data_IF_172937803870
#
_entry.id   IF_172937803870
#
_cell.length_a   1.000
_cell.length_b   1.000
_cell.length_c   1.000
_cell.angle_alpha   90.00
_cell.angle_beta   90.00
_cell.angle_gamma   90.00
#
_symmetry.space_group_name_H-M   'P 1'
#
loop_
_entity.id
_entity.type
_entity.pdbx_description
1 polymer ?
#
# COMPACT_ATOMS: atom_id res chain seq x y z
N UNK A 1 -5.15 21.42 16.76
CA UNK A 1 -5.76 20.94 18.42
C UNK A 1 -6.32 19.51 17.66
N UNK A 2 -6.49 18.72 16.27
CA UNK A 2 -6.64 17.36 15.87
C UNK A 2 -6.37 16.43 16.62
N UNK A 3 -5.31 16.16 17.56
CA UNK A 3 -4.60 15.35 18.06
C UNK A 3 -5.01 14.85 19.24
N UNK A 4 -6.00 15.19 20.09
CA UNK A 4 -6.21 14.44 21.32
C UNK A 4 -7.50 13.73 21.68
N UNK A 5 -7.68 13.70 20.56
CA UNK A 5 -8.93 12.40 20.83
C UNK A 5 -8.44 11.05 20.53
N UNK A 6 -7.65 10.66 19.44
CA UNK A 6 -7.18 9.09 19.73
C UNK A 6 -6.20 8.39 20.13
N UNK A 7 -5.27 9.41 21.07
CA UNK A 7 -4.09 9.00 21.83
C UNK A 7 -4.65 9.43 23.10
N UNK A 8 -5.39 9.54 23.78
CA UNK A 8 -5.51 9.94 25.36
C UNK A 8 -6.67 8.59 25.80
N UNK A 9 -6.93 7.75 24.33
CA UNK A 9 -7.80 6.72 24.70
C UNK A 9 -7.39 5.38 25.11
N UNK A 10 -6.80 5.30 24.74
CA UNK A 10 -5.89 4.51 24.83
C UNK A 10 -4.92 3.81 25.56
N UNK A 11 -4.83 5.17 26.92
CA UNK A 11 -3.94 5.06 27.64
C UNK A 11 -2.92 4.66 27.58
N UNK A 12 -2.15 4.52 26.37
CA UNK A 12 -0.59 4.47 26.18
C UNK A 12 0.09 4.79 25.66
N UNK A 13 -0.08 6.42 25.31
CA UNK A 13 0.63 7.57 24.83
C UNK A 13 0.28 8.32 25.79
N UNK A 14 1.81 8.77 26.67
CA UNK A 14 2.09 9.72 27.23
C UNK A 14 1.85 11.03 26.43
N UNK A 15 2.05 12.03 26.67
CA UNK A 15 2.18 13.55 26.22
C UNK A 15 3.61 13.51 25.65
N UNK A 16 4.30 13.17 25.87
CA UNK A 16 5.83 12.78 25.36
C UNK A 16 6.02 12.04 24.02
N UNK A 17 5.14 10.35 24.00
CA UNK A 17 4.73 10.18 22.74
C UNK A 17 3.92 10.77 21.54
N UNK A 18 2.93 11.59 21.86
CA UNK A 18 2.39 12.91 21.18
C UNK A 18 3.36 13.49 20.27
N UNK A 19 4.43 14.03 21.64
CA UNK A 19 4.81 15.58 20.77
C UNK A 19 5.94 14.85 19.75
N UNK A 20 6.55 13.44 19.99
CA UNK A 20 7.28 13.00 19.60
C UNK A 20 6.73 12.36 18.33
N UNK A 21 5.21 11.97 17.82
CA UNK A 21 4.96 11.87 16.87
C UNK A 21 4.99 12.89 15.75
N UNK A 22 4.30 14.03 16.70
CA UNK A 22 4.11 15.64 15.94
C UNK A 22 5.53 15.81 15.51
N UNK A 23 5.99 15.92 15.85
CA UNK A 23 7.78 16.22 15.44
C UNK A 23 8.27 15.42 14.54
N UNK A 24 8.24 13.92 14.23
CA UNK A 24 8.22 13.27 13.47
C UNK A 24 7.41 13.09 12.18
N UNK A 25 6.41 13.95 12.34
CA UNK A 25 5.38 13.55 10.70
C UNK A 25 5.66 15.03 10.37
N UNK A 26 5.73 15.88 10.99
CA UNK A 26 6.25 17.56 10.86
C UNK A 26 8.10 17.33 9.99
N UNK A 27 8.89 16.59 10.44
CA UNK A 27 10.38 16.94 9.96
C UNK A 27 10.86 15.46 9.11
N UNK A 28 10.08 14.22 9.06
CA UNK A 28 10.38 12.89 8.47
C UNK A 28 10.24 13.02 6.94
N UNK A 29 9.34 13.52 6.42
CA UNK A 29 9.14 14.08 5.12
C UNK A 29 8.39 15.42 4.90
N UNK A 30 8.76 15.90 3.48
CA UNK A 30 8.60 17.49 3.59
C UNK A 30 8.31 17.41 2.15
N UNK A 31 8.06 18.85 1.68
CA UNK A 31 7.66 19.25 0.38
C UNK A 31 9.35 19.55 -0.56
N UNK A 32 10.48 19.27 0.51
CA UNK A 32 11.45 19.00 0.01
C UNK A 32 12.00 17.50 -0.54
N UNK A 33 11.67 16.62 0.29
CA UNK A 33 11.67 15.03 0.10
C UNK A 33 11.08 15.18 -1.46
N UNK A 34 9.63 15.52 -1.60
CA UNK A 34 8.21 15.15 -2.79
C UNK A 34 9.29 15.88 -3.97
N UNK A 35 9.33 17.35 -3.74
CA UNK A 35 10.31 17.77 -4.82
C UNK A 35 11.55 17.17 -4.96
N UNK A 36 12.38 16.56 -4.43
CA UNK A 36 13.86 15.87 -5.06
C UNK A 36 13.29 14.08 -5.43
N UNK A 37 11.84 13.95 -4.98
CA UNK A 37 11.63 12.59 -5.87
C UNK A 37 11.21 12.67 -7.45
N UNK A 38 10.70 14.16 -7.41
CA UNK A 38 10.49 14.66 -8.74
C UNK A 38 11.30 15.23 -9.29
N UNK A 39 12.28 15.69 -9.16
CA UNK A 39 13.71 15.92 -9.77
C UNK A 39 14.55 14.71 -10.25
N UNK A 40 14.00 13.66 -9.58
CA UNK A 40 15.26 12.50 -10.29
C UNK A 40 14.50 12.26 -11.80
N UNK A 41 13.39 13.22 -12.21
CA UNK A 41 12.90 12.33 -13.49
C UNK A 41 12.52 11.07 -14.25
N UNK A 42 12.87 10.11 -13.31
CA UNK A 42 12.59 8.52 -12.89
C UNK A 42 11.44 7.93 -12.34
N UNK A 43 11.14 9.05 -11.17
CA UNK A 43 9.83 8.60 -10.49
C UNK A 43 8.77 9.65 -10.38
N UNK A 44 7.56 9.32 -10.47
CA UNK A 44 6.22 9.86 -10.67
C UNK A 44 5.10 9.97 -10.02
N UNK A 45 5.26 8.58 -9.35
CA UNK A 45 4.57 8.41 -7.99
C UNK A 45 5.34 8.10 -6.72
N UNK A 46 4.28 8.63 -5.40
CA UNK A 46 4.60 7.84 -4.51
C UNK A 46 3.72 7.02 -3.46
N UNK A 47 4.03 5.80 -2.70
CA UNK A 47 2.83 5.23 -2.20
C UNK A 47 3.11 5.31 -0.71
N UNK A 48 2.22 5.89 -0.15
CA UNK A 48 2.00 6.32 1.23
C UNK A 48 1.31 5.54 2.17
N UNK A 49 2.00 4.48 2.66
CA UNK A 49 1.20 3.61 3.90
C UNK A 49 0.46 4.70 5.00
N UNK A 50 -0.58 4.66 5.08
CA UNK A 50 -1.23 4.53 6.30
C UNK A 50 -2.62 3.50 7.17
N UNK A 51 -2.14 3.77 8.15
CA UNK A 51 -3.10 3.02 9.45
C UNK A 51 -5.06 3.61 9.35
N UNK A 52 -5.77 2.29 9.96
CA UNK A 52 -6.71 2.91 9.70
C UNK A 52 -7.15 3.37 11.36
N UNK A 53 -5.93 3.50 11.94
CA UNK A 53 -6.58 4.82 13.43
C UNK A 53 -6.91 6.00 12.98
N UNK A 54 -6.29 6.22 11.41
CA UNK A 54 -6.30 8.33 11.16
C UNK A 54 -7.72 8.60 10.68
N UNK A 55 -8.70 7.26 10.85
CA UNK A 55 -10.61 7.92 10.99
C UNK A 55 -11.09 7.89 12.30
N UNK A 56 -10.69 7.63 13.49
CA UNK A 56 -10.87 8.12 14.69
C UNK A 56 -11.20 9.46 15.16
N UNK A 57 -9.58 9.69 14.67
CA UNK A 57 -9.52 11.41 14.60
C UNK A 57 -10.03 12.11 13.59
N UNK A 58 -10.45 11.80 12.59
CA UNK A 58 -11.46 12.40 11.38
C UNK A 58 -13.14 12.42 11.95
N UNK A 59 -13.43 11.64 12.56
CA UNK A 59 -14.80 11.92 12.56
C UNK A 59 -15.07 12.89 14.16
N UNK A 60 -14.03 13.36 14.72
CA UNK A 60 -13.64 14.13 15.81
C UNK A 60 -12.71 15.35 15.34
N UNK A 61 -11.95 15.88 14.52
CA UNK A 61 -11.38 16.50 13.88
C UNK A 61 -11.87 17.69 13.12
N UNK A 62 -11.62 19.20 13.37
CA UNK A 62 -11.99 19.76 12.12
C UNK A 62 -11.52 19.67 11.09
N UNK A 63 -12.52 19.54 9.46
CA UNK A 63 -11.97 19.70 8.20
C UNK A 63 -10.68 20.11 7.69
N UNK A 64 -10.44 21.42 8.23
CA UNK A 64 -9.22 22.03 7.69
C UNK A 64 -7.52 21.35 8.15
N UNK A 65 -7.58 20.22 9.13
CA UNK A 65 -6.06 19.48 9.88
C UNK A 65 -5.55 18.90 8.67
N UNK A 66 -6.54 17.98 8.21
CA UNK A 66 -5.68 17.02 7.26
C UNK A 66 -5.35 17.52 6.08
N UNK A 67 -5.33 18.78 5.56
CA UNK A 67 -5.36 19.02 4.11
C UNK A 67 -3.82 18.92 3.69
N UNK A 68 -2.88 18.98 4.42
CA UNK A 68 -1.39 19.46 3.99
C UNK A 68 -0.48 18.10 3.55
N UNK A 69 -0.73 16.43 4.31
CA UNK A 69 -0.09 15.65 4.34
C UNK A 69 -0.35 14.22 3.57
N UNK A 70 -1.26 14.61 2.63
CA UNK A 70 -1.35 13.29 1.53
C UNK A 70 -1.71 13.65 0.01
N UNK A 71 -0.18 13.87 -0.53
CA UNK A 71 -0.26 14.06 -1.74
C UNK A 71 0.25 12.95 -2.03
N UNK A 72 -0.69 11.74 -2.92
CA UNK A 72 0.49 10.61 -3.53
C UNK A 72 -0.14 9.43 -2.75
N UNK A 73 -0.35 8.15 -3.92
CA UNK A 73 -1.05 6.66 -3.65
C UNK A 73 -1.20 6.66 -1.94
N UNK A 74 -2.26 6.26 -1.53
CA UNK A 74 -2.61 5.60 0.22
C UNK A 74 -2.35 4.36 0.38
N UNK A 75 -1.24 3.33 0.80
CA UNK A 75 -1.99 2.14 0.90
C UNK A 75 -2.54 2.11 2.06
N UNK A 76 -3.47 1.53 2.28
CA UNK A 76 -4.72 1.22 3.66
C UNK A 76 -3.83 -0.39 4.24
N UNK A 77 -3.99 0.09 5.83
CA UNK A 77 -3.68 -1.35 6.98
C UNK A 77 -4.54 -1.23 7.76
N UNK A 78 -5.68 -2.43 8.01
CA UNK A 78 -6.77 -2.48 8.43
C UNK A 78 -6.66 -2.50 9.83
N UNK A 79 -7.36 -2.76 10.88
CA UNK A 79 -7.08 -2.96 12.68
C UNK A 79 -6.16 -3.95 13.06
N UNK A 80 -5.00 -4.27 13.66
CA UNK A 80 -3.99 -5.02 14.34
C UNK A 80 -3.37 -5.65 13.83
N UNK A 81 -2.66 -5.12 13.51
CA UNK A 81 -1.16 -6.17 13.05
C UNK A 81 -1.03 -6.50 11.90
N UNK A 82 0.24 -6.67 11.03
CA UNK A 82 -0.28 -7.26 9.07
C UNK A 82 -1.70 -7.85 8.38
N UNK A 83 -2.39 -6.98 8.08
CA UNK A 83 -3.42 -7.91 7.14
C UNK A 83 -4.27 -8.49 7.61
N UNK A 84 -4.98 -8.94 9.04
CA UNK A 84 -5.68 -9.52 9.67
C UNK A 84 -7.47 -9.14 9.06
N UNK A 85 -8.24 -10.00 8.50
CA UNK A 85 -9.56 -9.34 8.05
C UNK A 85 -10.82 -10.41 8.56
N UNK A 86 -9.72 -11.31 9.81
CA UNK A 86 -10.60 -12.24 10.52
C UNK A 86 -12.15 -12.17 11.05
N UNK A 87 -12.83 -11.25 11.05
CA UNK A 87 -13.81 -10.94 11.53
C UNK A 87 -14.52 -10.31 11.02
N UNK A 88 -16.03 -10.28 10.72
CA UNK A 88 -16.93 -9.13 9.83
C UNK A 88 -16.51 -8.06 10.43
N UNK A 89 -16.29 -7.91 11.71
CA UNK A 89 -16.25 -6.43 12.44
C UNK A 89 -15.03 -5.90 11.92
N UNK A 90 -13.74 -6.52 11.79
CA UNK A 90 -12.86 -5.95 11.05
C UNK A 90 -13.02 -5.76 9.11
N UNK A 91 -13.83 -6.65 9.01
CA UNK A 91 -14.04 -6.21 7.12
C UNK A 91 -14.67 -4.86 7.28
N UNK A 92 -15.77 -4.84 7.95
CA UNK A 92 -16.57 -3.61 8.13
C UNK A 92 -15.92 -2.41 8.32
N UNK A 93 -15.06 -2.64 9.39
CA UNK A 93 -14.02 -1.35 9.59
C UNK A 93 -13.15 -1.16 8.90
N UNK A 94 -12.74 -1.86 7.82
CA UNK A 94 -11.72 -1.75 6.70
C UNK A 94 -12.79 -0.96 5.62
N UNK A 95 -13.66 -1.56 5.10
CA UNK A 95 -14.50 -0.92 4.13
C UNK A 95 -14.66 0.53 4.69
N UNK A 96 -15.16 0.69 5.85
CA UNK A 96 -15.59 2.41 6.49
C UNK A 96 -13.84 2.88 6.49
N UNK A 97 -12.81 2.57 6.44
CA UNK A 97 -11.49 3.00 6.36
C UNK A 97 -11.64 3.00 4.63
N UNK A 98 -11.36 2.39 3.52
CA UNK A 98 -11.55 2.71 2.31
C UNK A 98 -12.33 3.12 1.70
N UNK A 99 -13.49 3.63 2.20
CA UNK A 99 -14.91 4.37 2.04
C UNK A 99 -14.42 5.79 2.39
N UNK A 100 -14.37 6.03 3.27
CA UNK A 100 -13.49 7.35 4.07
C UNK A 100 -12.57 7.90 3.29
N UNK A 101 -11.54 7.01 3.17
CA UNK A 101 -10.21 7.28 2.04
C UNK A 101 -10.85 7.56 0.34
N UNK A 102 -11.54 7.17 0.05
CA UNK A 102 -12.04 7.31 -1.40
C UNK A 102 -13.16 8.48 -1.38
N UNK A 103 -13.67 8.58 -0.65
CA UNK A 103 -14.81 9.94 -0.67
C UNK A 103 -13.56 11.16 -0.28
N UNK A 104 -12.94 11.26 0.40
CA UNK A 104 -11.72 12.38 0.92
C UNK A 104 -11.39 13.14 -0.02
N UNK A 105 -10.63 11.79 -0.91
CA UNK A 105 -9.83 12.21 -1.93
C UNK A 105 -10.46 12.22 -3.29
N UNK A 106 -11.45 12.03 -3.55
CA UNK A 106 -12.12 11.81 -4.82
C UNK A 106 -11.47 12.62 -5.84
N UNK A 107 -11.63 13.96 -5.47
CA UNK A 107 -11.71 15.06 -6.51
C UNK A 107 -10.19 15.69 -6.32
N UNK A 108 -8.92 15.07 -5.57
CA UNK A 108 -8.20 15.26 -5.61
C UNK A 108 -7.11 14.92 -7.34
N UNK A 109 -6.88 16.20 -7.79
CA UNK A 109 -5.34 15.33 -9.44
C UNK A 109 -4.21 15.00 -8.76
N UNK A 110 -4.05 14.68 -7.55
CA UNK A 110 -2.84 13.74 -6.99
C UNK A 110 -3.00 12.70 -6.17
N UNK A 111 -4.66 12.40 -5.98
CA UNK A 111 -4.97 11.32 -6.10
C UNK A 111 -5.28 9.88 -6.85
N UNK A 112 -4.70 8.87 -7.01
CA UNK A 112 -4.64 8.12 -8.13
C UNK A 112 -5.03 6.93 -7.51
N UNK A 113 -5.44 6.61 -6.73
CA UNK A 113 -5.96 5.87 -6.10
C UNK A 113 -5.46 4.85 -4.47
N UNK A 114 -5.82 3.87 -4.03
CA UNK A 114 -5.34 2.78 -2.81
C UNK A 114 -5.26 1.79 -3.05
N UNK A 115 -4.30 1.27 -2.25
CA UNK A 115 -4.15 -0.04 -1.65
C UNK A 115 -5.18 -0.40 -0.68
N UNK A 116 -5.87 -1.52 -1.34
CA UNK A 116 -7.36 -1.80 -0.18
C UNK A 116 -6.74 -2.76 0.58
N UNK A 117 -5.42 -3.45 0.80
CA UNK A 117 -5.21 -4.23 1.72
C UNK A 117 -3.30 -4.25 1.70
N UNK A 118 -2.72 -3.85 2.35
CA UNK A 118 -1.28 -4.49 2.74
C UNK A 118 -1.35 -6.05 3.26
N UNK A 119 -0.37 -6.70 2.48
CA UNK A 119 0.42 -8.03 2.91
C UNK A 119 -0.47 -8.64 3.46
N UNK A 120 -1.99 -9.28 3.34
CA UNK A 120 -3.01 -10.12 3.87
C UNK A 120 -2.20 -11.97 4.09
N UNK A 121 -2.03 -11.85 5.54
CA UNK A 121 -1.28 -13.07 6.01
C UNK A 121 -2.43 -14.42 6.75
N UNK A 122 -1.91 -15.29 6.51
CA UNK A 122 -2.87 -16.56 7.15
C UNK A 122 -2.49 -16.10 8.91
N UNK A 123 -3.58 -16.28 10.08
CA UNK A 123 -4.95 -17.13 9.40
C UNK A 123 -6.24 -16.46 8.83
N UNK A 124 -5.70 -14.73 7.91
CA UNK A 124 -6.90 -14.63 7.53
C UNK A 124 -7.63 -15.62 6.66
N UNK A 125 -9.15 -15.94 6.25
CA UNK A 125 -9.81 -16.07 5.17
C UNK A 125 -9.78 -15.80 4.31
N UNK A 126 -9.45 -16.22 3.19
CA UNK A 126 -9.02 -15.82 1.87
C UNK A 126 -10.40 -15.60 0.92
N UNK A 127 -11.75 -16.05 1.44
CA UNK A 127 -13.36 -16.17 0.81
C UNK A 127 -13.35 -14.34 1.64
N UNK A 128 -13.12 -14.34 2.85
CA UNK A 128 -12.88 -12.96 4.04
C UNK A 128 -12.23 -12.24 3.07
N UNK A 129 -11.38 -12.33 2.70
CA UNK A 129 -10.67 -11.26 2.00
C UNK A 129 -10.87 -11.03 0.78
N UNK A 130 -11.40 -11.88 -0.41
CA UNK A 130 -12.08 -11.63 -1.28
C UNK A 130 -13.57 -10.94 -1.25
N UNK A 131 -14.18 -11.34 -0.18
CA UNK A 131 -15.77 -10.86 0.09
C UNK A 131 -15.67 -9.13 0.18
N UNK A 132 -14.14 -9.00 1.08
CA UNK A 132 -13.52 -7.19 1.33
C UNK A 132 -13.70 -6.54 0.29
N UNK A 133 -12.54 -7.11 -0.53
CA UNK A 133 -12.40 -6.57 -1.50
C UNK A 133 -13.61 -6.16 -2.84
N UNK A 134 -15.04 -7.27 -2.89
CA UNK A 134 -15.60 -7.13 -3.24
C UNK A 134 -16.79 -5.81 -2.64
N UNK A 135 -16.88 -5.89 -1.53
CA UNK A 135 -17.88 -5.14 -0.86
C UNK A 135 -17.05 -3.17 -0.69
N UNK A 136 -15.85 -3.49 -0.62
CA UNK A 136 -15.35 -2.02 -1.00
C UNK A 136 -15.47 -1.41 -2.26
N UNK A 137 -14.99 -2.04 -3.37
CA UNK A 137 -15.53 -2.08 -4.78
C UNK A 137 -16.45 -1.27 -4.76
N UNK A 138 -17.67 -2.24 -4.20
CA UNK A 138 -19.07 -1.63 -4.54
C UNK A 138 -19.67 -0.47 -4.12
N UNK A 139 -18.83 -0.34 -2.81
CA UNK A 139 -19.82 0.82 -2.10
C UNK A 139 -18.59 2.23 -2.44
N UNK A 140 -17.42 2.07 -2.88
CA UNK A 140 -16.53 2.77 -3.84
C UNK A 140 -17.19 3.57 -4.72
N UNK A 141 -17.66 2.55 -5.83
CA UNK A 141 -17.99 3.06 -7.01
C UNK A 141 -19.24 3.35 -7.27
N UNK A 142 -20.09 2.77 -6.10
CA UNK A 142 -21.49 3.83 -5.82
C UNK A 142 -21.33 5.19 -5.33
N UNK A 143 -20.47 5.80 -5.17
CA UNK A 143 -20.23 6.89 -5.14
C UNK A 143 -19.51 7.70 -6.36
N UNK A 144 -19.60 7.00 -7.23
CA UNK A 144 -18.95 7.36 -8.34
C UNK A 144 -17.27 7.95 -8.30
N UNK A 145 -16.94 6.98 -7.74
CA UNK A 145 -15.30 7.40 -7.27
C UNK A 145 -14.62 6.21 -8.21
N UNK A 146 -14.30 6.57 -8.95
CA UNK A 146 -13.25 5.88 -10.50
C UNK A 146 -11.60 6.19 -10.34
N UNK A 147 -11.25 5.73 -8.79
CA UNK A 147 -10.00 5.60 -8.07
C UNK A 147 -9.44 3.92 -8.94
N UNK A 148 -8.07 4.24 -8.70
CA UNK A 148 -7.45 2.81 -9.12
C UNK A 148 -7.48 2.44 -7.67
N UNK A 149 -8.13 1.24 -7.80
CA UNK A 149 -8.08 0.34 -6.32
C UNK A 149 -6.96 -1.32 -6.84
N UNK A 150 -6.28 -1.21 -5.93
CA UNK A 150 -5.10 -1.96 -5.78
C UNK A 150 -5.52 -3.38 -5.01
N UNK A 151 -5.45 -4.59 -5.34
CA UNK A 151 -5.61 -5.83 -4.95
C UNK A 151 -4.97 -6.77 -4.80
N UNK A 152 -4.42 -7.40 -3.83
CA UNK A 152 -3.28 -8.31 -3.66
C UNK A 152 -3.75 -9.82 -2.90
N UNK A 153 -3.42 -10.77 -3.18
CA UNK A 153 -3.09 -12.14 -2.86
C UNK A 153 -2.52 -12.20 -1.49
N UNK A 154 -2.43 -13.07 -0.57
CA UNK A 154 -1.79 -13.22 0.14
C UNK A 154 -0.22 -13.08 0.29
N UNK A 155 0.46 -12.94 0.86
CA UNK A 155 2.20 -12.30 1.44
C UNK A 155 2.10 -13.97 0.73
N UNK A 156 2.10 -14.98 1.09
CA UNK A 156 3.02 -16.22 0.85
C UNK A 156 2.32 -16.60 -0.91
N UNK A 157 1.31 -16.14 -1.19
CA UNK A 157 0.77 -16.40 -2.62
C UNK A 157 0.61 -14.78 -3.87
N UNK A 158 1.87 -14.82 -4.10
CA UNK A 158 2.37 -13.49 -4.93
C UNK A 158 2.37 -14.29 -6.19
N UNK A 159 2.18 -15.77 -6.69
CA UNK A 159 2.22 -15.99 -8.12
C UNK A 159 0.97 -15.75 -8.91
N UNK A 160 1.10 -15.96 -10.18
CA UNK A 160 0.26 -15.88 -11.35
C UNK A 160 -1.06 -16.31 -10.88
N UNK A 161 -0.55 -17.95 -10.51
CA UNK A 161 -2.19 -18.62 -10.38
C UNK A 161 -2.82 -17.84 -9.52
N UNK A 162 -2.42 -17.13 -8.09
CA UNK A 162 -3.06 -16.64 -7.11
C UNK A 162 -3.52 -15.41 -7.64
N UNK A 163 -2.96 -14.23 -8.87
CA UNK A 163 -3.41 -13.13 -9.10
C UNK A 163 -4.83 -13.45 -10.21
N UNK A 164 -4.38 -14.53 -10.36
CA UNK A 164 -5.51 -14.50 -11.64
C UNK A 164 -7.30 -15.06 -10.79
N UNK A 165 -6.85 -15.46 -9.41
CA UNK A 165 -8.38 -15.53 -8.72
C UNK A 165 -8.85 -14.44 -8.22
N UNK A 166 -8.04 -13.36 -8.10
CA UNK A 166 -8.66 -12.03 -7.57
C UNK A 166 -9.82 -11.29 -8.39
N UNK A 167 -10.33 -10.20 -8.16
CA UNK A 167 -11.22 -9.81 -8.81
C UNK A 167 -10.98 -8.37 -10.01
N UNK A 168 -11.69 -8.67 -10.90
CA UNK A 168 -10.98 -7.87 -12.09
C UNK A 168 -11.29 -8.16 -13.38
N UNK A 169 -11.52 -7.49 -14.73
CA UNK A 169 -11.90 -7.04 -15.38
C UNK A 169 -12.81 -8.51 -16.14
N UNK A 170 -14.04 -8.26 -16.77
CA UNK A 170 -14.62 -7.18 -17.11
C UNK A 170 -15.20 -6.43 -16.49
N UNK A 171 -15.30 -7.31 -14.89
CA UNK A 171 -16.70 -6.80 -13.94
C UNK A 171 -15.96 -6.02 -12.94
N UNK A 172 -15.26 -5.75 -13.27
CA UNK A 172 -14.59 -4.82 -12.14
C UNK A 172 -13.49 -4.00 -12.79
N UNK A 173 -13.58 -2.65 -12.86
CA UNK A 173 -12.82 -1.44 -13.75
C UNK A 173 -12.03 -0.63 -12.75
N UNK A 174 -10.95 -0.37 -13.72
CA UNK A 174 -9.52 0.18 -12.44
C UNK A 174 -9.61 -0.40 -11.06
N UNK A 175 -9.46 -1.48 -11.43
CA UNK A 175 -8.53 -2.21 -10.27
C UNK A 175 -7.30 -3.33 -10.73
N UNK A 176 -6.40 -3.30 -10.02
CA UNK A 176 -5.09 -3.26 -10.43
C UNK A 176 -4.26 -4.82 -9.54
N UNK A 177 -4.21 -5.39 -9.60
CA UNK A 177 -3.17 -6.10 -8.91
C UNK A 177 -1.73 -5.65 -8.51
N UNK A 178 -1.46 -5.88 -6.99
CA UNK A 178 -0.32 -5.35 -6.77
C UNK A 178 0.43 -6.48 -5.97
N UNK A 179 1.78 -6.96 -6.50
CA UNK A 179 2.62 -8.05 -5.83
C UNK A 179 4.10 -7.05 -5.29
N UNK A 180 4.20 -7.83 -4.13
CA UNK A 180 5.62 -7.15 -3.92
C UNK A 180 6.69 -8.50 -4.01
N UNK A 181 7.91 -7.74 -4.12
CA UNK A 181 9.37 -8.66 -4.67
C UNK A 181 10.66 -8.36 -3.86
N UNK A 182 11.01 -9.16 -2.57
CA UNK A 182 11.97 -9.10 -2.45
C UNK A 182 13.40 -9.77 -2.28
N UNK A 183 14.55 -9.78 -2.49
CA UNK A 183 15.72 -10.38 -2.82
C UNK A 183 16.93 -10.30 -1.78
N UNK A 184 15.99 -10.05 -0.93
CA UNK A 184 17.12 -10.61 0.77
C UNK A 184 16.89 -11.57 1.53
N UNK A 185 15.98 -11.83 2.18
CA UNK A 185 15.69 -13.08 2.46
C UNK A 185 15.89 -14.59 1.48
N UNK A 186 16.69 -15.58 2.40
CA UNK A 186 17.27 -16.35 1.08
C UNK A 186 18.27 -15.90 0.41
N UNK A 187 18.60 -14.99 0.22
CA UNK A 187 19.87 -14.64 -0.84
C UNK A 187 20.89 -14.32 0.12
N UNK A 188 21.13 -14.61 1.60
CA UNK A 188 22.16 -14.57 2.38
C UNK A 188 23.28 -15.42 1.66
N UNK A 189 24.28 -14.53 1.60
CA UNK A 189 25.89 -14.85 1.27
C UNK A 189 25.83 -15.13 -0.41
N UNK A 190 24.73 -15.26 -0.91
CA UNK A 190 24.63 -14.96 -2.42
C UNK A 190 25.74 -14.01 -3.12
N UNK A 191 26.40 -14.03 -4.37
CA UNK A 191 26.68 -13.33 -4.92
C UNK A 191 25.78 -12.11 -5.75
N UNK A 192 26.34 -11.02 -6.43
CA UNK A 192 25.46 -9.91 -7.41
C UNK A 192 25.05 -10.97 -8.23
N UNK A 193 25.38 -11.98 -9.18
CA UNK A 193 25.31 -12.35 -10.23
C UNK A 193 24.41 -13.59 -9.73
N UNK A 194 24.57 -14.27 -9.02
CA UNK A 194 23.01 -15.06 -8.28
C UNK A 194 21.92 -14.11 -7.64
N UNK A 195 21.89 -13.29 -7.56
CA UNK A 195 20.59 -12.27 -7.03
C UNK A 195 20.14 -11.71 -8.50
N UNK A 196 21.14 -11.53 -9.05
CA UNK A 196 20.39 -11.11 -10.74
C UNK A 196 20.04 -12.00 -11.38
N UNK A 197 20.52 -13.37 -11.18
CA UNK A 197 19.98 -14.42 -11.85
C UNK A 197 18.09 -14.88 -11.56
N UNK A 198 18.40 -14.43 -10.09
CA UNK A 198 17.18 -14.72 -9.39
C UNK A 198 15.64 -13.62 -9.84
N UNK A 199 16.71 -12.37 -9.97
CA UNK A 199 15.42 -11.63 -10.62
C UNK A 199 15.45 -11.90 -11.69
N UNK A 200 15.83 -12.16 -12.79
CA UNK A 200 15.75 -12.23 -14.26
C UNK A 200 14.61 -13.39 -13.94
N UNK A 201 14.58 -14.73 -13.15
CA UNK A 201 14.09 -15.84 -12.96
C UNK A 201 12.80 -15.38 -12.72
N UNK A 202 12.64 -14.58 -11.45
CA UNK A 202 11.53 -14.02 -11.43
C UNK A 202 10.62 -13.16 -12.81
N UNK A 203 10.95 -12.18 -12.96
CA UNK A 203 10.74 -11.55 -13.75
C UNK A 203 10.12 -12.49 -14.99
N UNK A 204 10.61 -13.57 -15.72
CA UNK A 204 10.27 -14.83 -16.39
C UNK A 204 8.89 -15.17 -15.68
N UNK A 205 8.67 -15.77 -14.18
CA UNK A 205 7.89 -16.78 -13.93
C UNK A 205 6.93 -16.11 -12.69
N UNK A 206 7.05 -14.78 -12.45
CA UNK A 206 5.99 -14.39 -11.80
C UNK A 206 5.60 -12.63 -13.11
N UNK A 207 6.23 -11.70 -13.47
CA UNK A 207 6.24 -10.59 -14.05
C UNK A 207 5.55 -10.43 -15.34
N UNK A 208 5.58 -11.34 -15.95
CA UNK A 208 5.85 -11.89 -17.41
C UNK A 208 4.93 -12.73 -17.41
N UNK A 209 4.26 -13.62 -16.88
CA UNK A 209 3.47 -14.64 -16.91
C UNK A 209 2.14 -14.02 -15.87
N UNK A 210 2.08 -13.24 -15.24
CA UNK A 210 1.31 -12.67 -14.56
C UNK A 210 -0.42 -12.14 -15.61
N UNK A 211 -1.22 -12.77 -15.32
CA UNK A 211 -2.64 -12.32 -16.05
C UNK A 211 -2.62 -10.92 -15.89
N UNK A 212 -3.42 -10.92 -17.30
CA UNK A 212 -3.36 -9.49 -18.09
C UNK A 212 -4.95 -8.86 -17.76
N UNK A 213 -5.70 -9.45 -17.83
CA UNK A 213 -7.09 -8.86 -17.25
C UNK A 213 -7.06 -7.73 -16.20
N UNK A 214 -6.24 -7.88 -15.51
CA UNK A 214 -6.09 -6.60 -14.81
C UNK A 214 -4.03 -5.44 -14.66
N UNK A 215 -4.36 -5.39 -15.25
CA UNK A 215 -3.12 -4.17 -14.64
C UNK A 215 -2.27 -4.68 -13.46
N UNK A 216 -1.18 -4.78 -13.34
CA UNK A 216 0.20 -5.32 -12.48
C UNK A 216 1.10 -3.93 -11.81
N UNK A 217 0.59 -4.19 -10.86
CA UNK A 217 1.72 -2.96 -10.16
C UNK A 217 3.05 -3.97 -8.67
N UNK A 218 3.65 -3.36 -9.11
CA UNK A 218 5.10 -3.90 -8.25
C UNK A 218 4.97 -3.15 -6.98
N UNK A 219 4.16 -3.50 -6.24
CA UNK A 219 4.08 -1.85 -5.18
C UNK A 219 5.45 -1.72 -4.11
N UNK A 220 5.79 -3.29 -3.68
CA UNK A 220 7.32 -2.96 -3.41
C UNK A 220 8.49 -4.11 -3.53
N UNK A 221 9.75 -3.50 -3.70
CA UNK A 221 10.59 -4.38 -4.52
C UNK A 221 11.98 -4.05 -3.73
N UNK A 222 12.79 -4.50 -3.33
CA UNK A 222 14.14 -4.17 -3.19
C UNK A 222 15.28 -5.76 -3.47
N UNK A 223 16.16 -5.29 -3.83
CA UNK A 223 17.26 -6.35 -4.84
C UNK A 223 18.17 -6.89 -3.28
N UNK A 224 18.42 -5.97 -1.83
CA UNK A 224 19.70 -6.20 -1.40
C UNK A 224 20.86 -4.81 -1.99
N UNK A 225 21.41 -4.21 -0.95
CA UNK A 225 23.02 -3.95 -1.26
C UNK A 225 24.13 -4.80 -1.33
N UNK A 226 25.03 -4.37 -1.97
CA UNK A 226 26.51 -5.45 -1.79
C UNK A 226 26.67 -5.40 0.07
N UNK A 227 26.90 -6.83 0.23
CA UNK A 227 27.57 -6.65 1.30
C UNK A 227 28.23 -5.66 2.51
N UNK A 228 29.09 -5.21 1.24
CA UNK A 228 30.03 -3.87 1.67
C UNK A 228 30.15 -2.83 1.15
N UNK A 229 28.44 -2.45 0.72
CA UNK A 229 28.01 -1.12 0.28
C UNK A 229 27.23 -0.41 1.42
N UNK A 230 27.91 0.03 2.68
CA UNK A 230 26.76 1.61 3.17
C UNK A 230 26.86 2.30 2.36
N UNK A 231 25.75 2.28 1.16
CA UNK A 231 25.53 2.81 0.55
C UNK A 231 24.62 2.70 -1.11
N UNK A 232 23.45 2.89 -0.97
CA UNK A 232 22.72 2.76 -2.32
C UNK A 232 23.23 2.69 -3.55
N UNK A 233 23.74 0.97 -4.21
CA UNK A 233 24.29 1.42 -5.59
C UNK A 233 22.54 1.59 -6.60
N UNK A 234 22.32 2.48 -6.68
CA UNK A 234 21.49 2.81 -8.33
C UNK A 234 21.71 2.16 -9.46
N UNK A 235 20.75 1.25 -9.84
CA UNK A 235 20.75 0.48 -10.87
C UNK A 235 19.27 0.26 -11.09
N UNK A 236 18.92 1.77 -11.54
CA UNK A 236 17.18 1.21 -11.77
C UNK A 236 17.29 0.53 -13.40
N UNK A 237 17.06 -0.45 -13.57
CA UNK A 237 16.57 -1.48 -14.67
C UNK A 237 14.90 -1.28 -15.22
N UNK A 238 14.80 -0.39 -16.17
CA UNK A 238 13.54 -0.68 -16.19
C UNK A 238 12.88 -2.11 -16.64
N UNK A 239 11.83 -2.28 -16.17
CA UNK A 239 11.40 -4.29 -16.41
C UNK A 239 10.53 -3.95 -17.15
N UNK A 240 10.53 -3.22 -18.46
CA UNK A 240 9.65 -3.53 -19.62
C UNK A 240 9.25 -4.20 -20.04
N UNK A 241 7.31 -4.43 -19.76
CA UNK A 241 6.33 -5.62 -20.30
C UNK A 241 6.48 -5.01 -21.56
N UNK A 242 7.17 -5.86 -22.85
CA UNK A 242 6.81 -5.70 -24.25
C UNK A 242 5.50 -6.68 -24.60
#
# INVERSE_FOLDING_TARGET
MATHGTLDYLGICSEKGIAAFEQHRKTWITEADIKEIADTGVLNTVRVPVGHWIIRDATTAPVNTLTREARTASSTVPPVTLGNVGSQTNIDNSIKFATFLAARYKNSPAFLGMALMKEPVPPADGNALQHYYIEAYKQIRTTGNDCILLVTPFLCDQDPDHLKGMIGAPQYTNVWNEIHAYFIWGYEGKTEEQVLAAIDQYDQSHLKSAPTNNRLFLGEWYRGGSPDSRGGGHYFRELERK
#
